data_IF_084910600652
#
_entry.id   IF_084910600652
#
_cell.length_a   1.000
_cell.length_b   1.000
_cell.length_c   1.000
_cell.angle_alpha   90.00
_cell.angle_beta   90.00
_cell.angle_gamma   90.00
#
_symmetry.space_group_name_H-M   'P 1'
#
loop_
_entity.id
_entity.type
_entity.pdbx_description
1 polymer ?
#
# COMPACT_ATOMS: atom_id res chain seq x y z
N UNK A 1 -4.85 -1.05 -4.09
CA UNK A 1 -4.15 -1.00 -5.06
C UNK A 1 -4.02 -1.65 -6.56
N UNK A 2 -3.71 -1.39 -7.64
CA UNK A 2 -3.81 -2.09 -8.84
C UNK A 2 -2.50 -3.08 -8.76
N UNK A 3 -3.04 -4.20 -9.88
CA UNK A 3 -2.33 -5.18 -9.64
C UNK A 3 -0.96 -5.16 -10.26
N UNK A 4 -0.75 -4.23 -10.87
CA UNK A 4 0.66 -3.47 -11.10
C UNK A 4 1.70 -3.53 -9.70
N UNK A 5 1.07 -2.06 -9.21
CA UNK A 5 1.88 -2.03 -8.18
C UNK A 5 1.60 -3.05 -7.03
N UNK A 6 1.31 -4.19 -6.75
CA UNK A 6 2.10 -5.40 -6.25
C UNK A 6 2.88 -6.47 -6.73
N UNK A 7 3.16 -5.71 -8.06
CA UNK A 7 4.15 -6.79 -8.85
C UNK A 7 5.62 -5.77 -8.33
N UNK A 8 5.88 -4.77 -8.71
CA UNK A 8 6.51 -3.68 -8.06
C UNK A 8 7.21 -3.92 -6.74
N UNK A 9 6.00 -4.25 -6.01
CA UNK A 9 6.35 -4.13 -4.08
C UNK A 9 7.00 -5.33 -4.08
N UNK A 10 7.08 -6.64 -4.93
CA UNK A 10 7.59 -7.81 -4.82
C UNK A 10 9.23 -7.75 -5.30
N UNK A 11 8.92 -7.11 -6.73
CA UNK A 11 10.11 -6.79 -7.29
C UNK A 11 11.12 -5.61 -6.59
N UNK A 12 10.37 -4.55 -5.22
CA UNK A 12 11.36 -3.39 -4.50
C UNK A 12 12.19 -4.67 -3.50
N UNK A 13 11.40 -5.28 -2.82
CA UNK A 13 11.60 -6.55 -1.74
C UNK A 13 12.55 -7.10 -2.36
N UNK A 14 12.51 -7.63 -3.61
CA UNK A 14 13.88 -9.31 -3.99
C UNK A 14 15.04 -8.03 -4.37
N UNK A 15 14.83 -6.96 -4.75
CA UNK A 15 16.14 -6.18 -4.73
C UNK A 15 17.02 -5.72 -3.38
N UNK A 16 15.73 -5.01 -2.67
CA UNK A 16 16.56 -4.89 -1.36
C UNK A 16 17.30 -5.90 -0.95
N UNK A 17 16.83 -7.53 -0.98
CA UNK A 17 16.94 -8.44 -0.42
C UNK A 17 18.36 -9.16 -0.75
N UNK A 18 18.36 -8.80 -2.49
CA UNK A 18 19.73 -9.36 -3.24
C UNK A 18 20.35 -8.21 -2.75
N UNK A 19 20.46 -7.06 -2.50
CA UNK A 19 21.12 -6.30 -2.49
C UNK A 19 22.62 -6.76 -1.95
N UNK A 20 24.06 -6.39 -2.31
CA UNK A 20 25.26 -6.69 -1.46
C UNK A 20 25.59 -4.84 -1.56
N UNK A 21 25.05 -3.91 -1.42
CA UNK A 21 25.01 -2.34 -0.90
C UNK A 21 24.75 -2.38 0.11
N UNK A 22 23.60 -2.95 1.14
CA UNK A 22 22.48 -3.28 2.07
C UNK A 22 23.12 -3.69 2.77
N UNK A 23 23.34 -3.40 4.31
CA UNK A 23 23.67 -3.91 5.58
C UNK A 23 22.24 -4.64 5.78
N UNK A 24 22.40 -5.94 6.97
CA UNK A 24 21.24 -6.66 7.09
C UNK A 24 20.34 -5.55 7.93
N UNK A 25 20.81 -4.86 9.12
CA UNK A 25 20.25 -3.71 9.56
C UNK A 25 19.17 -3.07 8.62
N UNK A 26 19.84 -2.61 7.76
CA UNK A 26 19.01 -1.51 7.00
C UNK A 26 18.08 -2.41 5.95
N UNK A 27 18.50 -3.72 5.44
CA UNK A 27 17.51 -4.20 4.91
C UNK A 27 16.28 -4.86 5.83
N UNK A 28 16.48 -5.16 6.76
CA UNK A 28 15.31 -5.27 8.03
C UNK A 28 14.61 -4.36 8.33
N UNK A 29 15.56 -3.29 8.25
CA UNK A 29 14.39 -1.67 8.55
C UNK A 29 13.38 -1.29 7.71
N UNK A 30 13.96 -1.76 6.16
CA UNK A 30 13.60 -1.27 5.08
C UNK A 30 11.69 -1.98 5.35
N UNK A 31 12.46 -3.77 5.35
CA UNK A 31 11.57 -4.66 5.32
C UNK A 31 9.89 -4.15 6.17
N UNK A 32 10.80 -3.86 6.86
CA UNK A 32 9.43 -3.14 8.55
C UNK A 32 8.50 -2.14 7.97
N UNK A 33 9.39 -0.86 7.45
CA UNK A 33 8.22 0.17 6.61
C UNK A 33 7.67 -0.18 5.48
N UNK A 34 8.47 -1.42 4.76
CA UNK A 34 7.42 -1.82 3.52
C UNK A 34 6.23 -2.27 3.92
N UNK A 35 6.30 -3.21 4.96
CA UNK A 35 4.90 -3.57 5.33
C UNK A 35 4.06 -3.18 6.23
N UNK A 36 4.69 -2.08 6.97
CA UNK A 36 3.93 -1.30 7.42
C UNK A 36 3.18 -0.19 7.10
N UNK A 37 3.38 0.35 5.78
CA UNK A 37 3.05 1.22 4.72
C UNK A 37 2.02 0.61 3.63
N UNK A 38 2.57 -1.08 3.48
CA UNK A 38 1.12 -1.76 2.87
C UNK A 38 -0.03 -1.92 3.78
N UNK A 39 0.20 -2.87 4.88
CA UNK A 39 -0.50 -2.64 5.63
C UNK A 39 -1.43 -1.33 6.04
N UNK A 40 -1.22 -0.31 6.22
CA UNK A 40 -1.51 0.96 6.32
C UNK A 40 -2.06 1.70 5.06
N UNK A 41 -1.76 1.23 3.68
CA UNK A 41 -2.46 1.40 2.43
C UNK A 41 -3.87 0.74 1.72
N UNK A 42 -3.20 -0.80 2.66
CA UNK A 42 -4.77 -1.70 2.59
C UNK A 42 -5.98 -1.28 3.83
N UNK A 43 -5.54 -0.99 5.00
CA UNK A 43 -6.07 -0.71 5.81
C UNK A 43 -6.96 0.84 5.48
N UNK A 44 -6.47 1.82 4.78
CA UNK A 44 -7.17 2.64 3.86
C UNK A 44 -8.22 2.60 3.04
N UNK A 45 -7.99 1.64 1.98
CA UNK A 45 -8.62 1.23 0.99
C UNK A 45 -9.53 0.25 1.23
N UNK A 46 -9.54 -0.07 2.49
CA UNK A 46 -10.44 -1.08 3.14
C UNK A 46 -11.46 -0.14 3.80
N UNK A 47 -11.41 0.92 4.13
CA UNK A 47 -11.75 2.01 5.06
C UNK A 47 -12.54 2.82 3.91
N UNK A 48 -12.08 3.50 3.03
CA UNK A 48 -13.02 4.06 2.00
C UNK A 48 -14.00 2.76 1.16
N UNK A 49 -13.79 1.77 1.17
CA UNK A 49 -14.79 1.01 0.62
C UNK A 49 -15.60 0.78 1.05
N UNK A 50 -15.84 1.21 2.40
CA UNK A 50 -16.46 0.66 3.82
C UNK A 50 -17.43 1.76 3.36
N UNK A 51 -16.82 2.36 3.99
CA UNK A 51 -17.41 4.44 3.78
C UNK A 51 -17.94 4.34 2.56
N UNK A 52 -17.73 4.02 1.58
CA UNK A 52 -18.53 4.50 0.21
C UNK A 52 -19.76 3.17 0.60
N UNK A 53 -19.77 2.14 1.04
CA UNK A 53 -21.08 1.29 1.04
C UNK A 53 -22.32 1.94 1.97
N UNK A 54 -22.21 2.69 2.68
CA UNK A 54 -22.59 3.36 4.11
C UNK A 54 -24.31 3.92 3.31
N UNK A 55 -23.78 4.59 1.99
CA UNK A 55 -24.51 4.72 0.99
C UNK A 55 -24.25 5.93 0.03
N UNK A 56 -25.15 5.54 -0.72
CA UNK A 56 -24.74 6.23 -2.20
C UNK A 56 -24.35 7.66 -2.21
N UNK A 57 -25.17 8.66 -1.28
CA UNK A 57 -24.25 10.08 -1.52
C UNK A 57 -22.78 9.87 -0.88
N UNK A 58 -22.44 9.12 -0.23
CA UNK A 58 -21.16 8.80 0.50
C UNK A 58 -20.09 8.60 -0.45
N UNK A 59 -21.12 7.84 -1.61
CA UNK A 59 -19.90 7.31 -2.55
C UNK A 59 -19.67 8.50 -3.49
N UNK A 60 -20.64 9.05 -4.06
CA UNK A 60 -20.57 9.95 -4.37
C UNK A 60 -19.44 11.92 -3.68
N UNK A 61 -19.98 11.68 -2.63
CA UNK A 61 -18.72 12.31 -1.83
C UNK A 61 -17.29 12.17 -2.04
N UNK A 62 -16.86 10.89 -1.71
CA UNK A 62 -15.94 9.92 -2.15
C UNK A 62 -15.36 10.09 -3.50
N UNK A 63 -15.92 10.31 -4.83
CA UNK A 63 -15.91 9.98 -6.00
C UNK A 63 -15.42 11.89 -6.74
N UNK A 64 -16.19 12.70 -5.95
CA UNK A 64 -16.01 14.24 -6.46
C UNK A 64 -14.73 14.51 -5.30
N UNK A 65 -13.92 13.85 -4.68
CA UNK A 65 -13.10 13.84 -3.72
C UNK A 65 -11.36 13.24 -4.20
N UNK A 66 -11.90 12.95 -5.53
CA UNK A 66 -10.89 11.56 -6.03
C UNK A 66 -10.26 10.42 -5.17
N UNK A 67 -11.11 10.16 -4.48
CA UNK A 67 -10.69 8.84 -3.37
C UNK A 67 -11.55 7.68 -4.07
N UNK A 68 -12.34 7.58 -4.93
CA UNK A 68 -12.25 6.33 -5.77
C UNK A 68 -12.80 6.82 -7.07
#
# INVERSE_FOLDING_TARGET
>A
MSQGNLKHLERIKENIDKSNDLTEEEKSNAWRHIEEWYAEDQAWGTFINKLARISPKIEAILAELGLI
#
